data_IF_635254533502
#
_entry.id   IF_635254533502
#
_cell.length_a   1.000
_cell.length_b   1.000
_cell.length_c   1.000
_cell.angle_alpha   90.00
_cell.angle_beta   90.00
_cell.angle_gamma   90.00
#
_symmetry.space_group_name_H-M   'P 1'
#
loop_
_entity.id
_entity.type
_entity.pdbx_description
1 polymer ?
#
# COMPACT_ATOMS: atom_id res chain seq x y z
N UNK A 1 16.94 -43.56 37.13
CA UNK A 1 17.92 -42.63 35.65
C UNK A 1 17.84 -44.33 34.68
N UNK A 2 17.38 -43.74 33.47
CA UNK A 2 17.03 -44.59 32.22
C UNK A 2 18.27 -45.22 31.97
N UNK A 3 18.14 -46.69 31.82
CA UNK A 3 19.28 -47.39 31.62
C UNK A 3 20.05 -47.07 30.09
N UNK A 4 19.10 -46.62 29.11
CA UNK A 4 19.28 -46.39 27.76
C UNK A 4 19.72 -45.30 27.51
N UNK A 5 19.84 -44.23 28.12
CA UNK A 5 19.83 -43.11 28.68
C UNK A 5 21.69 -43.13 29.47
N UNK A 6 21.81 -43.92 30.00
CA UNK A 6 23.15 -43.82 30.02
C UNK A 6 24.32 -44.37 29.67
N UNK A 7 23.67 -45.98 28.90
CA UNK A 7 24.45 -46.09 27.96
C UNK A 7 24.90 -45.21 26.26
N UNK A 8 23.72 -44.64 26.14
CA UNK A 8 23.86 -43.85 24.93
C UNK A 8 24.98 -42.25 25.27
N UNK A 9 24.85 -42.12 26.24
CA UNK A 9 25.57 -41.10 26.77
C UNK A 9 27.34 -41.54 26.84
N UNK A 10 27.33 -42.88 27.15
CA UNK A 10 28.73 -43.41 27.52
C UNK A 10 29.40 -43.68 26.07
N UNK A 11 28.12 -44.19 25.27
CA UNK A 11 29.21 -44.26 24.08
C UNK A 11 29.19 -43.09 23.02
N UNK A 12 28.42 -41.75 23.70
CA UNK A 12 28.51 -40.60 23.02
C UNK A 12 29.98 -40.37 23.14
N UNK A 13 30.03 -40.85 24.64
CA UNK A 13 31.65 -39.49 25.01
C UNK A 13 33.04 -40.42 24.88
N UNK A 14 32.89 -41.90 24.35
CA UNK A 14 33.48 -43.34 24.26
C UNK A 14 34.29 -42.62 23.36
N UNK A 15 35.63 -42.21 23.39
CA UNK A 15 36.67 -42.29 22.39
C UNK A 15 37.17 -43.68 21.76
N UNK A 16 36.97 -44.26 20.70
CA UNK A 16 37.02 -45.08 20.15
C UNK A 16 38.82 -45.33 19.93
N UNK A 17 39.26 -46.63 19.81
CA UNK A 17 40.80 -46.67 19.72
C UNK A 17 41.49 -46.06 18.50
N UNK A 18 40.51 -46.49 17.49
CA UNK A 18 40.81 -45.62 16.14
C UNK A 18 40.50 -44.17 15.84
N UNK A 19 41.59 -43.23 15.70
CA UNK A 19 41.62 -42.03 15.96
C UNK A 19 41.09 -41.42 14.53
N UNK A 20 40.93 -42.07 13.32
CA UNK A 20 40.03 -42.10 12.37
C UNK A 20 38.61 -41.57 12.64
N UNK A 21 37.76 -42.77 13.13
CA UNK A 21 36.72 -42.95 13.34
C UNK A 21 36.16 -41.47 14.03
N UNK A 22 37.37 -41.27 15.26
CA UNK A 22 36.69 -40.21 16.40
C UNK A 22 36.80 -39.04 15.59
N UNK A 23 37.34 -38.70 14.68
CA UNK A 23 37.56 -37.20 13.88
C UNK A 23 36.54 -37.27 12.21
N UNK A 24 36.57 -38.21 12.01
CA UNK A 24 35.07 -38.12 10.98
C UNK A 24 33.94 -38.03 11.72
N UNK A 25 33.40 -38.57 12.73
CA UNK A 25 32.20 -38.61 14.12
C UNK A 25 32.66 -36.81 14.28
N UNK A 26 33.39 -36.45 14.48
CA UNK A 26 33.59 -35.05 15.03
C UNK A 26 33.44 -33.88 14.06
N UNK A 27 34.26 -34.13 12.79
CA UNK A 27 33.77 -33.41 11.49
C UNK A 27 31.99 -33.26 11.17
N UNK A 28 31.33 -34.59 11.29
CA UNK A 28 29.92 -34.83 11.30
C UNK A 28 29.34 -33.76 11.71
N UNK A 29 29.45 -34.27 13.38
CA UNK A 29 28.97 -33.38 14.22
C UNK A 29 29.03 -31.67 14.28
N UNK A 30 30.05 -31.54 13.54
CA UNK A 30 30.26 -29.52 13.87
C UNK A 30 29.42 -29.68 12.33
N UNK A 31 29.33 -30.05 11.51
CA UNK A 31 28.66 -29.82 10.29
C UNK A 31 27.03 -30.27 10.68
N UNK A 32 27.15 -30.91 11.39
CA UNK A 32 25.04 -31.05 11.66
C UNK A 32 24.75 -29.85 12.60
N UNK A 33 25.54 -29.09 13.20
CA UNK A 33 25.93 -27.45 14.41
C UNK A 33 25.58 -26.99 13.54
N UNK A 34 26.71 -26.60 12.82
CA UNK A 34 26.77 -25.52 11.26
C UNK A 34 25.65 -24.63 10.77
N UNK A 35 25.16 -26.59 9.84
CA UNK A 35 23.77 -26.64 9.38
C UNK A 35 22.45 -25.86 10.29
N UNK A 36 22.76 -26.82 11.29
CA UNK A 36 21.10 -26.53 11.91
C UNK A 36 21.52 -24.84 12.45
N UNK A 37 22.12 -23.96 12.97
CA UNK A 37 22.56 -23.08 13.14
C UNK A 37 22.38 -22.07 12.06
N UNK A 38 22.64 -22.28 10.64
CA UNK A 38 22.66 -21.87 9.37
C UNK A 38 21.28 -21.37 9.31
N UNK A 39 20.42 -22.73 9.57
CA UNK A 39 19.06 -22.49 9.03
C UNK A 39 18.47 -21.78 10.39
N UNK A 40 18.72 -22.11 11.58
CA UNK A 40 18.10 -21.18 12.76
C UNK A 40 17.94 -19.71 12.39
N UNK A 41 19.25 -19.51 12.01
CA UNK A 41 19.76 -18.08 11.47
C UNK A 41 18.67 -17.51 10.36
N UNK A 42 18.93 -18.37 9.23
CA UNK A 42 18.05 -17.75 7.77
C UNK A 42 16.31 -17.63 8.41
N UNK A 43 15.84 -18.58 9.31
CA UNK A 43 14.50 -18.75 9.38
C UNK A 43 14.49 -17.61 10.00
N UNK A 44 14.83 -17.11 11.32
CA UNK A 44 14.99 -15.69 11.93
C UNK A 44 14.72 -14.44 11.44
N UNK A 45 16.07 -14.44 10.46
CA UNK A 45 16.09 -12.92 9.82
C UNK A 45 14.75 -13.39 8.73
N UNK A 46 14.75 -13.93 8.23
CA UNK A 46 13.52 -13.84 7.24
C UNK A 46 12.27 -13.62 7.95
N UNK A 47 12.05 -14.80 9.13
CA UNK A 47 10.47 -14.17 9.95
C UNK A 47 10.33 -12.74 10.69
N UNK A 48 11.72 -12.15 10.80
CA UNK A 48 11.97 -10.90 11.37
C UNK A 48 11.60 -9.97 9.77
N UNK A 49 12.17 -10.15 8.65
CA UNK A 49 11.86 -9.12 7.40
C UNK A 49 10.52 -9.20 6.68
N UNK A 50 9.98 -10.81 7.34
CA UNK A 50 8.33 -10.87 6.38
C UNK A 50 7.55 -9.67 7.95
N UNK A 51 7.75 -9.91 9.15
CA UNK A 51 7.03 -9.07 9.95
C UNK A 51 7.20 -7.42 9.64
N UNK A 52 8.23 -7.17 9.17
CA UNK A 52 9.07 -5.77 9.09
C UNK A 52 7.90 -4.79 7.78
N UNK A 53 7.96 -6.29 6.57
CA UNK A 53 7.90 -5.42 5.25
C UNK A 53 6.00 -6.04 5.57
N UNK A 54 5.58 -6.62 6.43
CA UNK A 54 3.93 -6.36 6.59
C UNK A 54 3.39 -5.20 7.31
N UNK A 55 4.60 -4.63 8.25
CA UNK A 55 4.25 -4.14 9.43
C UNK A 55 4.05 -2.52 8.69
N UNK A 56 4.69 -1.98 7.46
CA UNK A 56 4.98 -1.11 6.21
C UNK A 56 3.48 -1.28 5.39
N UNK A 57 3.40 -2.33 4.99
CA UNK A 57 1.94 -2.89 3.50
C UNK A 57 0.98 -2.25 4.66
N UNK A 58 0.94 -3.00 5.87
CA UNK A 58 -0.29 -2.68 6.92
C UNK A 58 -0.52 -1.35 7.41
N UNK A 59 0.10 -0.57 7.37
CA UNK A 59 0.08 1.48 7.47
C UNK A 59 -0.41 2.20 6.43
N UNK A 60 -0.48 1.65 5.07
CA UNK A 60 -0.47 2.69 3.99
C UNK A 60 -1.54 2.21 3.55
N UNK A 61 -1.69 0.86 2.86
CA UNK A 61 -2.79 0.00 2.47
C UNK A 61 -4.21 -0.26 3.35
N UNK A 62 -5.43 0.07 2.46
CA UNK A 62 -6.56 -0.22 2.66
C UNK A 62 -6.51 -1.64 2.81
N UNK A 63 -7.96 -2.14 3.49
CA UNK A 63 -8.18 -3.64 4.45
C UNK A 63 -8.35 -3.88 2.57
N UNK A 64 -9.41 -3.28 1.76
CA UNK A 64 -9.97 -3.59 0.64
C UNK A 64 -10.03 -2.45 -0.22
N UNK A 65 -10.09 -2.17 -1.37
CA UNK A 65 -10.00 -1.21 -2.63
C UNK A 65 -10.53 -2.01 -3.80
N UNK A 66 -11.94 -0.91 -3.85
CA UNK A 66 -12.74 -1.37 -4.95
C UNK A 66 -12.04 -0.11 -6.13
N UNK A 67 -12.27 -1.19 -7.40
CA UNK A 67 -11.87 -0.33 -8.81
C UNK A 67 -12.73 -0.78 -9.76
N UNK A 68 -12.94 0.20 -11.11
CA UNK A 68 -13.76 -0.29 -11.84
C UNK A 68 -13.37 -1.32 -12.70
N UNK A 69 -13.95 -2.50 -13.21
CA UNK A 69 -13.18 -2.99 -14.29
C UNK A 69 -13.48 -2.33 -15.72
N UNK A 70 -14.39 -1.78 -15.75
CA UNK A 70 -14.87 -1.07 -17.13
C UNK A 70 -14.66 0.77 -16.99
N UNK A 71 -13.93 1.43 -17.82
CA UNK A 71 -13.54 2.67 -17.86
C UNK A 71 -13.06 2.80 -16.72
N UNK A 72 -12.43 4.40 -16.39
CA UNK A 72 -11.79 4.95 -15.23
C UNK A 72 -12.42 5.31 -14.37
N UNK A 73 -13.57 5.67 -13.77
CA UNK A 73 -14.50 5.81 -13.06
C UNK A 73 -16.02 4.92 -12.94
N UNK A 74 -16.45 5.10 -11.66
CA UNK A 74 -17.52 5.26 -11.38
C UNK A 74 -18.05 5.76 -10.39
N UNK A 75 -20.18 5.92 -9.96
CA UNK A 75 -20.29 6.82 -9.35
C UNK A 75 -20.90 5.84 -8.52
N UNK A 76 -20.83 6.69 -7.28
CA UNK A 76 -21.36 6.41 -6.07
C UNK A 76 -22.55 7.39 -5.64
N UNK A 77 -24.21 6.90 -5.69
CA UNK A 77 -25.52 7.45 -4.97
C UNK A 77 -25.40 7.66 -3.58
N UNK A 78 -26.51 8.29 -3.04
CA UNK A 78 -26.57 8.99 -1.82
C UNK A 78 -26.63 7.29 -1.01
N UNK A 79 -27.61 6.71 -1.96
CA UNK A 79 -28.23 5.11 -0.98
C UNK A 79 -27.23 4.38 -0.86
N UNK A 80 -26.15 4.16 -1.72
CA UNK A 80 -25.42 3.47 -1.58
C UNK A 80 -24.11 3.54 -0.75
N UNK A 81 -23.76 5.08 -0.41
CA UNK A 81 -22.88 5.67 -0.17
C UNK A 81 -23.95 5.56 2.37
N UNK A 82 -24.92 5.87 2.25
CA UNK A 82 -25.95 5.40 3.33
C UNK A 82 -25.71 3.72 3.55
N UNK A 83 -25.76 2.70 2.80
CA UNK A 83 -25.15 1.36 2.70
C UNK A 83 -24.22 1.08 3.53
N UNK A 84 -22.93 2.05 3.03
CA UNK A 84 -21.68 1.36 3.16
C UNK A 84 -21.48 2.01 4.47
N UNK A 85 -21.98 2.78 5.09
CA UNK A 85 -22.70 3.45 6.63
C UNK A 85 -22.53 2.55 7.22
N UNK A 86 -23.68 1.98 6.70
CA UNK A 86 -25.01 1.02 7.67
C UNK A 86 -24.02 -0.37 8.37
N UNK A 87 -23.09 -0.74 7.09
CA UNK A 87 -22.91 -1.69 7.33
C UNK A 87 -21.59 -2.37 8.41
N UNK A 88 -21.69 -2.87 9.38
CA UNK A 88 -21.39 -3.35 10.66
C UNK A 88 -20.05 -4.00 10.03
N UNK A 89 -19.67 -4.49 9.18
CA UNK A 89 -17.99 -4.97 8.77
C UNK A 89 -17.49 -3.65 8.09
N UNK A 90 -17.76 -2.85 7.74
CA UNK A 90 -16.85 -1.77 7.56
C UNK A 90 -16.86 -0.72 8.35
N UNK A 91 -15.57 -0.66 8.91
CA UNK A 91 -15.40 0.44 10.23
C UNK A 91 -15.43 2.13 9.13
N UNK A 92 -14.60 1.92 8.14
CA UNK A 92 -14.63 3.52 7.59
C UNK A 92 -14.15 3.10 6.00
N UNK A 93 -14.57 4.42 5.55
CA UNK A 93 -14.26 4.13 3.58
C UNK A 93 -14.23 5.44 3.45
N UNK A 94 -12.99 5.82 2.48
CA UNK A 94 -12.75 7.01 1.67
C UNK A 94 -12.98 7.05 0.46
N UNK A 95 -13.70 7.91 -0.52
CA UNK A 95 -13.76 8.06 -2.01
C UNK A 95 -12.31 8.90 -2.69
N UNK A 96 -12.18 8.25 -3.49
CA UNK A 96 -10.58 8.47 -4.19
C UNK A 96 -11.00 8.86 -5.57
N UNK A 97 -10.13 9.97 -6.38
CA UNK A 97 -10.10 10.04 -7.24
C UNK A 97 -8.41 10.41 -7.77
N UNK A 98 -7.96 9.41 -8.48
CA UNK A 98 -6.64 8.98 -8.63
C UNK A 98 -6.43 8.77 -10.21
N UNK A 99 -5.41 9.80 -10.55
CA UNK A 99 -4.99 9.51 -11.93
C UNK A 99 -3.52 9.35 -12.24
N UNK A 100 -2.90 9.06 -12.94
CA UNK A 100 -1.48 9.11 -13.36
C UNK A 100 -1.30 10.95 -14.32
N UNK A 101 -0.41 11.59 -13.76
CA UNK A 101 -0.81 13.14 -14.21
C UNK A 101 0.43 13.40 -14.70
N UNK A 102 1.11 14.75 -14.81
CA UNK A 102 2.37 15.31 -15.34
C UNK A 102 2.41 16.43 -13.78
N UNK A 103 3.44 16.25 -13.72
CA UNK A 103 4.38 17.57 -12.80
C UNK A 103 4.99 18.68 -13.05
N UNK A 104 4.79 20.02 -12.97
CA UNK A 104 6.30 20.75 -13.50
C UNK A 104 6.17 21.69 -12.02
N UNK A 105 7.89 21.78 -12.11
CA UNK A 105 7.95 23.05 -10.77
C UNK A 105 9.45 23.56 -11.33
N UNK A 106 9.18 24.43 -11.72
CA UNK A 106 10.16 25.19 -12.24
C UNK A 106 10.54 24.60 -13.36
N UNK A 107 11.84 24.57 -13.76
CA UNK A 107 12.17 23.45 -15.18
C UNK A 107 12.17 22.00 -14.99
N UNK A 108 11.73 21.60 -13.82
CA UNK A 108 12.01 19.80 -13.20
C UNK A 108 10.50 19.25 -13.81
N UNK A 109 10.22 18.39 -14.03
CA UNK A 109 9.28 17.91 -14.40
C UNK A 109 9.07 15.96 -13.73
N UNK A 110 8.31 15.57 -13.55
CA UNK A 110 7.86 13.99 -13.15
C UNK A 110 6.38 13.88 -13.26
N UNK A 111 6.03 12.49 -13.50
CA UNK A 111 5.00 11.82 -13.99
C UNK A 111 4.77 11.50 -12.38
N UNK A 112 3.62 11.27 -11.85
CA UNK A 112 3.39 10.55 -10.72
C UNK A 112 1.72 10.71 -10.62
N UNK A 113 1.13 10.04 -9.56
CA UNK A 113 0.02 9.35 -9.11
C UNK A 113 -0.46 11.07 -8.65
N UNK A 114 -1.43 12.11 -8.81
CA UNK A 114 -2.43 12.78 -8.10
C UNK A 114 -3.15 11.70 -7.25
N UNK A 115 -3.25 11.86 -6.34
CA UNK A 115 -4.30 11.08 -5.15
C UNK A 115 -5.56 11.88 -4.53
N UNK A 116 -6.60 12.42 -5.20
CA UNK A 116 -8.19 13.58 -4.46
C UNK A 116 -8.61 11.90 -3.25
N UNK A 117 -8.43 12.72 -2.06
CA UNK A 117 -8.60 12.03 -0.87
C UNK A 117 -10.00 12.88 -0.17
N UNK A 118 -10.83 11.90 0.61
CA UNK A 118 -11.76 13.01 1.33
C UNK A 118 -11.22 13.14 2.38
N UNK A 119 -12.29 13.65 3.16
CA UNK A 119 -12.17 13.58 4.90
C UNK A 119 -12.24 12.57 5.54
N UNK A 120 -12.31 11.58 5.14
CA UNK A 120 -12.11 9.90 5.67
C UNK A 120 -10.82 9.18 5.51
N UNK A 121 -10.06 9.75 4.43
CA UNK A 121 -8.95 8.93 4.15
C UNK A 121 -8.18 8.76 5.73
N UNK A 122 -7.93 9.52 6.36
CA UNK A 122 -6.82 9.78 7.64
C UNK A 122 -7.31 8.84 8.57
N UNK A 123 -8.85 7.89 8.38
CA UNK A 123 -9.32 6.76 9.31
C UNK A 123 -9.26 5.64 8.15
N UNK A 124 -9.23 5.49 7.13
CA UNK A 124 -8.72 4.25 5.86
C UNK A 124 -7.12 3.90 6.06
N UNK A 125 -6.59 5.06 6.30
CA UNK A 125 -4.89 4.69 5.75
C UNK A 125 -4.05 5.65 6.37
N UNK A 126 -2.69 5.00 6.99
CA UNK A 126 -2.24 6.08 8.23
C UNK A 126 -1.60 7.07 7.78
N UNK A 127 -0.94 7.58 6.27
CA UNK A 127 -0.10 8.29 5.58
C UNK A 127 -0.40 9.85 6.61
N UNK A 128 -0.89 10.33 7.03
CA UNK A 128 -0.97 11.55 8.00
C UNK A 128 -0.06 11.47 9.02
N UNK A 129 0.20 10.13 9.72
CA UNK A 129 0.94 10.11 10.58
C UNK A 129 2.41 9.51 10.44
N UNK A 130 2.65 9.50 8.45
CA UNK A 130 4.13 9.64 8.37
C UNK A 130 4.81 11.01 7.63
N UNK A 131 3.96 12.15 8.24
CA UNK A 131 4.12 13.37 7.42
C UNK A 131 5.39 13.37 7.65
N UNK A 132 7.14 13.95 7.67
CA UNK A 132 7.87 14.34 7.50
C UNK A 132 8.15 15.89 8.00
N UNK A 133 7.87 16.76 6.98
CA UNK A 133 7.44 18.02 7.26
C UNK A 133 6.40 19.12 6.73
N UNK A 134 5.52 19.85 7.61
CA UNK A 134 4.30 20.69 7.03
C UNK A 134 3.01 19.90 7.61
N UNK A 135 1.81 19.70 7.21
CA UNK A 135 0.92 20.23 7.32
C UNK A 135 0.23 18.90 6.21
N UNK A 136 -1.23 18.36 6.78
CA UNK A 136 -2.24 17.20 5.68
C UNK A 136 -2.78 18.16 5.16
N UNK A 137 -3.13 17.88 4.04
CA UNK A 137 -4.01 18.54 3.22
C UNK A 137 -5.36 19.28 4.08
N UNK A 138 -5.51 20.42 4.04
CA UNK A 138 -7.49 20.85 4.22
C UNK A 138 -8.25 20.68 2.99
N UNK A 139 -9.39 20.69 3.24
CA UNK A 139 -10.95 20.39 3.00
C UNK A 139 -10.96 21.49 2.18
N UNK A 140 -11.17 21.31 0.96
CA UNK A 140 -11.36 22.58 -0.42
C UNK A 140 -10.53 23.46 -0.53
N UNK A 141 -9.15 23.02 -0.22
CA UNK A 141 -8.00 23.64 -0.31
C UNK A 141 -7.12 23.15 -1.62
N UNK A 142 -6.57 24.24 -2.58
CA UNK A 142 -5.72 24.00 -3.60
C UNK A 142 -4.18 23.51 -3.05
N UNK A 143 -4.21 23.30 -1.59
CA UNK A 143 -2.63 22.47 -0.90
C UNK A 143 -2.56 20.77 -1.17
N UNK A 144 -1.77 20.87 -1.45
CA UNK A 144 -0.84 19.23 -1.82
C UNK A 144 0.00 18.81 -0.49
N UNK A 145 0.02 17.25 -0.34
CA UNK A 145 0.76 16.58 0.50
C UNK A 145 1.88 15.86 -0.81
N UNK A 146 2.83 16.26 -0.84
CA UNK A 146 3.86 15.53 -1.74
C UNK A 146 4.50 14.41 -0.92
N UNK A 147 5.24 13.15 -1.94
CA UNK A 147 5.70 11.94 -0.75
C UNK A 147 7.44 12.34 -1.61
N UNK A 148 8.42 12.33 0.11
CA UNK A 148 9.68 12.68 0.17
C UNK A 148 10.40 12.74 -1.62
N UNK A 149 10.35 11.47 -1.98
CA UNK A 149 11.26 11.36 -3.05
C UNK A 149 10.58 12.36 -4.66
N UNK A 150 9.44 12.71 -4.68
CA UNK A 150 8.67 13.48 -5.42
C UNK A 150 9.02 14.88 -5.09
N UNK A 151 9.21 15.42 -4.08
CA UNK A 151 10.04 16.42 -3.49
C UNK A 151 11.46 16.51 -3.77
N UNK A 152 12.53 15.73 -3.77
CA UNK A 152 13.74 15.53 -3.85
C UNK A 152 14.27 15.80 -5.32
N UNK A 153 13.31 15.20 -6.23
CA UNK A 153 13.03 15.38 -7.86
C UNK A 153 12.86 16.75 -8.28
N UNK A 154 12.14 17.40 -7.98
CA UNK A 154 11.45 18.43 -8.26
C UNK A 154 12.21 19.45 -7.25
N UNK A 155 13.13 19.31 -6.39
CA UNK A 155 13.39 20.31 -5.74
C UNK A 155 12.50 21.27 -5.24
N UNK A 156 11.40 20.41 -4.70
CA UNK A 156 10.17 21.63 -4.00
C UNK A 156 10.64 21.89 -2.75
N UNK A 157 10.08 23.21 -2.23
CA UNK A 157 10.59 23.86 -1.21
C UNK A 157 8.90 23.87 -0.71
N UNK A 158 8.63 23.64 0.59
CA UNK A 158 7.34 24.04 1.32
C UNK A 158 6.71 25.33 1.43
N UNK A 159 6.18 25.92 1.21
CA UNK A 159 5.44 27.03 1.18
C UNK A 159 6.05 28.20 0.47
N UNK A 160 6.42 27.35 -0.84
CA UNK A 160 6.58 28.75 -1.74
C UNK A 160 6.00 28.96 -3.02
N UNK A 161 5.49 30.24 -2.29
CA UNK A 161 4.18 31.04 -2.92
C UNK A 161 4.82 31.77 -4.01
N UNK A 162 6.01 31.49 -4.78
CA UNK A 162 6.78 32.37 -5.47
C UNK A 162 6.55 31.22 -6.93
N UNK A 163 6.80 29.69 -6.68
CA UNK A 163 6.71 29.16 -7.92
C UNK A 163 5.49 27.92 -7.35
N UNK A 164 4.60 27.93 -7.96
CA UNK A 164 3.66 26.77 -8.05
C UNK A 164 3.78 25.56 -8.37
N UNK A 165 3.34 24.47 -7.86
CA UNK A 165 3.74 22.69 -8.34
C UNK A 165 2.53 23.11 -9.78
N UNK A 166 2.45 22.94 -10.93
CA UNK A 166 2.31 22.80 -12.03
C UNK A 166 1.12 21.96 -12.29
N UNK A 167 0.25 20.92 -12.29
CA UNK A 167 -0.22 20.06 -12.59
C UNK A 167 -0.90 19.70 -13.79
N UNK A 168 -0.67 18.92 -14.44
CA UNK A 168 -1.38 18.61 -16.25
C UNK A 168 -2.17 17.28 -16.13
N UNK A 169 -3.34 17.33 -16.12
CA UNK A 169 -3.93 16.13 -16.43
C UNK A 169 -4.75 15.53 -18.15
N UNK A 170 -4.22 14.54 -18.43
CA UNK A 170 -5.04 14.17 -19.94
C UNK A 170 -6.29 14.28 -20.09
N UNK A 171 -6.97 15.03 -21.00
CA UNK A 171 -8.61 15.19 -20.80
C UNK A 171 -8.96 13.94 -21.67
N UNK A 172 -9.78 13.00 -20.95
CA UNK A 172 -10.59 12.23 -21.29
C UNK A 172 -11.10 12.42 -22.82
N UNK A 173 -10.71 11.65 -23.82
CA UNK A 173 -11.40 11.98 -25.41
C UNK A 173 -10.50 11.35 -26.77
N UNK A 174 -11.13 10.98 -27.46
CA UNK A 174 -10.64 10.33 -28.76
C UNK A 174 -10.76 10.90 -30.02
N UNK A 175 -10.65 12.42 -29.89
CA UNK A 175 -10.17 13.69 -30.88
C UNK A 175 -8.61 13.99 -31.42
N UNK A 176 -8.87 13.94 -32.32
CA UNK A 176 -7.05 14.30 -32.84
C UNK A 176 -7.08 15.59 -32.49
N UNK A 177 -5.90 16.23 -31.50
CA UNK A 177 -5.11 16.75 -30.86
C UNK A 177 -4.95 17.88 -31.48
N UNK A 178 -5.83 19.09 -32.45
CA UNK A 178 -4.77 20.25 -33.08
C UNK A 178 -4.19 20.71 -32.34
N UNK A 179 -4.39 21.13 -31.04
CA UNK A 179 -3.40 22.43 -29.99
C UNK A 179 -2.69 21.45 -29.28
N UNK A 180 -2.05 21.18 -28.64
CA UNK A 180 -1.11 20.29 -27.64
C UNK A 180 -1.79 21.33 -26.22
N UNK A 181 -2.00 22.34 -26.26
CA UNK A 181 -2.21 22.99 -24.76
C UNK A 181 -3.95 22.94 -24.52
N UNK A 182 -4.84 22.09 -25.44
CA UNK A 182 -6.13 21.88 -25.49
C UNK A 182 -6.15 20.67 -24.85
N UNK A 183 -5.34 19.30 -24.84
CA UNK A 183 -5.23 18.09 -24.35
C UNK A 183 -5.10 17.90 -22.88
N UNK A 184 -4.70 19.16 -22.28
CA UNK A 184 -4.69 18.43 -20.66
C UNK A 184 -5.15 19.57 -19.85
N UNK A 185 -5.92 19.09 -19.19
CA UNK A 185 -6.51 20.20 -18.11
C UNK A 185 -5.62 20.68 -17.61
N UNK A 186 -5.31 21.44 -16.41
CA UNK A 186 -4.05 22.19 -15.59
C UNK A 186 -4.78 23.08 -14.20
N UNK A 187 -3.94 22.90 -13.36
CA UNK A 187 -4.23 23.27 -12.37
C UNK A 187 -2.84 23.47 -11.28
N UNK A 188 -3.16 24.72 -10.03
CA UNK A 188 -1.50 25.16 -9.56
C UNK A 188 -1.90 24.78 -8.65
N UNK A 189 -0.63 24.18 -7.73
CA UNK A 189 -0.89 23.40 -6.41
C UNK A 189 -0.21 24.06 -5.31
N UNK A 190 -0.48 24.20 -4.35
CA UNK A 190 0.81 24.61 -2.98
C UNK A 190 1.20 23.60 -1.96
N UNK A 191 2.43 22.48 -2.31
CA UNK A 191 2.43 21.94 -1.26
C UNK A 191 2.82 22.72 0.18
N UNK A 192 2.16 22.27 0.99
CA UNK A 192 1.56 22.25 2.31
C UNK A 192 2.28 21.24 2.85
N UNK A 193 2.82 20.01 2.90
CA UNK A 193 3.71 18.91 3.46
C UNK A 193 4.11 18.01 2.52
N UNK A 194 4.77 17.27 3.49
CA UNK A 194 5.79 16.29 2.89
C UNK A 194 5.47 14.85 3.71
N UNK A 195 5.36 13.89 3.31
CA UNK A 195 5.32 12.22 4.34
C UNK A 195 6.24 11.80 2.99
N UNK A 196 6.91 10.38 4.08
CA UNK A 196 7.72 10.19 4.06
C UNK A 196 7.52 8.23 4.47
N UNK A 197 7.72 7.46 3.89
CA UNK A 197 7.02 5.78 4.13
C UNK A 197 8.34 5.22 3.72
N UNK A 198 8.70 5.07 2.75
CA UNK A 198 9.40 4.15 1.28
C UNK A 198 9.40 5.21 -0.56
N UNK A 199 10.96 4.46 -0.53
CA UNK A 199 10.75 5.12 -2.37
C UNK A 199 10.01 5.09 -3.34
N UNK A 200 9.11 3.41 -2.88
CA UNK A 200 8.68 3.88 -3.72
C UNK A 200 7.22 4.20 -3.40
N UNK A 201 6.35 4.50 -2.48
CA UNK A 201 5.32 5.11 -2.66
C UNK A 201 5.64 6.91 -2.44
N UNK A 202 6.89 7.13 -1.66
CA UNK A 202 7.40 8.72 -1.86
C UNK A 202 6.79 9.31 -3.70
N UNK A 203 7.75 8.13 -4.35
CA UNK A 203 8.13 8.56 -5.53
C UNK A 203 6.77 8.30 -6.07
N UNK A 204 5.73 8.04 -5.57
CA UNK A 204 3.94 8.05 -6.38
C UNK A 204 3.24 8.63 -6.53
N UNK A 205 2.93 9.74 -5.32
CA UNK A 205 1.41 9.90 -4.82
C UNK A 205 1.97 12.05 -4.73
N UNK A 206 1.06 12.62 -4.78
CA UNK A 206 0.47 13.43 -4.60
C UNK A 206 -0.71 13.64 -4.25
N UNK A 207 -0.93 14.16 -2.63
CA UNK A 207 -2.51 13.92 -2.36
C UNK A 207 -2.92 15.67 -2.42
N UNK A 208 -4.21 15.52 -2.83
CA UNK A 208 -4.98 17.00 -2.53
C UNK A 208 -6.34 16.73 -2.56
N UNK A 209 -7.22 17.32 -1.98
CA UNK A 209 -8.81 17.53 -2.18
C UNK A 209 -9.26 16.62 -3.15
N UNK A 210 -10.01 15.75 -2.82
CA UNK A 210 -11.01 14.87 -3.82
C UNK A 210 -11.88 15.81 -4.81
N UNK A 211 -12.24 17.02 -4.20
CA UNK A 211 -13.17 17.98 -5.72
C UNK A 211 -12.05 18.42 -5.97
N UNK A 212 -11.03 18.95 -5.75
CA UNK A 212 -10.26 19.57 -6.73
C UNK A 212 -9.16 18.85 -7.68
N UNK A 213 -9.17 17.31 -7.11
CA UNK A 213 -8.61 15.92 -8.38
C UNK A 213 -9.75 15.99 -9.45
N UNK A 214 -11.10 15.38 -8.88
CA UNK A 214 -12.38 15.84 -9.71
C UNK A 214 -12.33 16.91 -10.61
N UNK A 215 -12.18 18.07 -10.20
CA UNK A 215 -12.56 19.09 -11.40
C UNK A 215 -10.50 18.91 -12.11
N UNK A 216 -9.73 18.35 -11.92
CA UNK A 216 -8.51 18.63 -12.56
C UNK A 216 -9.22 17.21 -13.86
N UNK A 217 -9.66 16.42 -13.11
CA UNK A 217 -9.56 14.54 -14.31
C UNK A 217 -10.76 14.95 -14.87
N UNK A 218 -11.66 16.00 -14.99
CA UNK A 218 -12.72 16.66 -15.42
C UNK A 218 -14.16 15.57 -15.01
N UNK A 219 -14.14 14.77 -14.10
CA UNK A 219 -15.13 14.01 -13.16
C UNK A 219 -16.37 14.88 -12.44
N UNK A 220 -17.61 13.95 -12.65
CA UNK A 220 -18.61 14.74 -11.42
C UNK A 220 -18.30 14.68 -10.13
N UNK A 221 -18.59 15.32 -9.44
CA UNK A 221 -18.92 15.34 -7.98
C UNK A 221 -18.93 14.16 -7.12
N UNK A 222 -19.93 13.09 -8.26
CA UNK A 222 -20.24 11.92 -7.16
C UNK A 222 -19.46 10.51 -8.46
N UNK A 223 -18.22 10.76 -9.13
CA UNK A 223 -18.03 9.76 -9.42
C UNK A 223 -16.31 9.74 -9.12
N UNK A 224 -16.15 8.75 -9.27
CA UNK A 224 -14.88 8.33 -8.28
C UNK A 224 -13.86 7.11 -8.61
N UNK A 225 -12.41 7.13 -9.21
CA UNK A 225 -11.60 6.08 -9.24
C UNK A 225 -11.64 5.04 -8.74
N UNK A 226 -11.60 4.84 -7.59
CA UNK A 226 -11.61 4.01 -6.20
C UNK A 226 -12.63 4.05 -5.20
N UNK A 227 -12.55 3.09 -4.68
CA UNK A 227 -13.49 3.31 -2.40
C UNK A 227 -12.17 2.40 -2.24
N UNK A 228 -11.42 3.16 -1.30
CA UNK A 228 -10.83 2.68 -0.12
C UNK A 228 -11.59 2.22 0.98
N UNK A 229 -11.42 0.76 1.88
CA UNK A 229 -12.49 0.44 2.88
C UNK A 229 -11.26 0.05 3.86
N UNK A 230 -11.88 0.15 4.73
CA UNK A 230 -11.17 -0.05 6.04
C UNK A 230 -12.19 -1.60 6.73
N UNK A 231 -12.32 -2.43 7.04
CA UNK A 231 -12.91 -3.15 7.95
C UNK A 231 -12.69 -3.01 9.48
N UNK A 232 -13.71 -3.73 10.20
CA UNK A 232 -13.82 -4.26 11.25
C UNK A 232 -12.90 -5.20 11.33
N UNK A 233 -12.23 -5.07 12.84
CA UNK A 233 -11.78 -6.36 13.32
C UNK A 233 -11.88 -7.73 13.25
N UNK A 234 -11.81 -8.66 12.68
CA UNK A 234 -12.50 -9.71 12.70
C UNK A 234 -13.51 -10.07 11.77
N UNK A 235 -13.68 -9.38 11.29
CA UNK A 235 -14.87 -9.33 9.75
C UNK A 235 -14.67 -10.41 9.08
N UNK A 236 -15.54 -11.00 8.17
CA UNK A 236 -15.39 -12.26 7.47
C UNK A 236 -15.26 -11.40 6.15
N UNK A 237 -14.19 -11.47 5.22
CA UNK A 237 -14.22 -10.93 4.05
C UNK A 237 -15.01 -11.27 3.12
N UNK A 238 -14.98 -12.51 3.14
CA UNK A 238 -16.29 -13.09 2.10
C UNK A 238 -17.95 -12.41 2.39
N UNK A 239 -18.33 -12.26 3.43
CA UNK A 239 -19.11 -11.23 3.94
C UNK A 239 -19.40 -10.03 3.15
N UNK A 240 -18.22 -9.44 3.43
CA UNK A 240 -17.78 -7.89 2.98
C UNK A 240 -17.97 -7.35 1.54
N UNK A 241 -17.60 -9.01 0.96
CA UNK A 241 -17.59 -8.94 -0.75
C UNK A 241 -18.66 -9.19 -1.07
N UNK A 242 -20.03 -9.81 -0.52
CA UNK A 242 -20.76 -9.92 -0.82
C UNK A 242 -21.74 -8.92 -0.61
N UNK A 243 -21.55 -8.11 0.64
CA UNK A 243 -22.14 -7.24 0.83
C UNK A 243 -21.97 -5.77 -0.31
N UNK A 244 -20.87 -5.72 -0.67
CA UNK A 244 -20.16 -4.77 -1.50
C UNK A 244 -21.14 -5.07 -3.20
N UNK A 245 -20.98 -6.38 -3.52
CA UNK A 245 -21.58 -7.10 -4.62
C UNK A 245 -23.32 -6.91 -4.72
N UNK A 246 -23.73 -6.49 -3.51
CA UNK A 246 -25.31 -6.18 -3.76
C UNK A 246 -25.22 -4.86 -3.24
N UNK A 247 -24.43 -4.23 -3.08
CA UNK A 247 -24.51 -2.58 -3.35
C UNK A 247 -24.23 -1.87 -4.66
N UNK A 248 -23.07 -2.57 -5.36
CA UNK A 248 -22.77 -1.85 -6.47
C UNK A 248 -23.19 -2.76 -7.43
N UNK A 249 -23.75 -4.37 -7.57
CA UNK A 249 -23.70 -4.84 -8.63
C UNK A 249 -22.67 -5.93 -8.65
N UNK A 250 -23.25 -7.39 -9.41
CA UNK A 250 -22.72 -8.42 -9.82
C UNK A 250 -21.53 -7.98 -10.81
N UNK A 251 -20.69 -7.06 -11.26
CA UNK A 251 -19.87 -6.88 -12.11
C UNK A 251 -19.71 -5.31 -12.45
N UNK A 252 -19.30 -4.45 -11.45
CA UNK A 252 -18.17 -3.37 -11.90
C UNK A 252 -17.03 -3.40 -11.71
N UNK A 253 -16.29 -4.63 -10.60
CA UNK A 253 -15.19 -4.53 -10.47
C UNK A 253 -14.50 -5.76 -10.54
N UNK A 254 -13.61 -5.50 -11.39
CA UNK A 254 -12.51 -7.06 -11.21
C UNK A 254 -11.29 -7.04 -10.06
N UNK A 255 -11.19 -8.09 -9.84
CA UNK A 255 -10.30 -8.24 -8.79
C UNK A 255 -8.91 -7.35 -8.69
N UNK A 256 -8.53 -6.57 -7.88
CA UNK A 256 -7.26 -6.40 -7.22
C UNK A 256 -7.76 -5.97 -5.53
N UNK A 257 -7.86 -7.03 -4.81
CA UNK A 257 -8.10 -7.48 -3.88
C UNK A 257 -7.06 -7.49 -3.00
N UNK A 258 -5.76 -6.55 -3.05
CA UNK A 258 -4.74 -6.59 -2.32
C UNK A 258 -4.59 -7.21 -1.14
N UNK A 259 -5.19 -8.23 -0.87
CA UNK A 259 -5.43 -8.77 0.65
C UNK A 259 -3.60 -8.77 0.94
N UNK A 260 -3.27 -8.15 1.95
CA UNK A 260 -2.29 -8.81 2.96
C UNK A 260 -2.24 -10.44 3.25
N UNK A 261 -1.40 -10.43 2.49
CA UNK A 261 -1.50 -12.18 2.67
C UNK A 261 -1.34 -12.64 4.42
N UNK A 262 -2.67 -12.66 4.61
CA UNK A 262 -3.20 -13.33 6.28
C UNK A 262 -3.30 -14.58 6.16
N UNK A 263 -2.17 -15.33 6.64
CA UNK A 263 -2.69 -16.91 6.27
C UNK A 263 -3.13 -17.90 5.78
N UNK A 264 -2.63 -18.10 4.24
CA UNK A 264 -2.85 -19.60 3.59
C UNK A 264 -1.65 -20.59 4.10
N UNK A 265 -1.23 -20.89 4.81
CA UNK A 265 -0.09 -21.71 5.22
C UNK A 265 -0.70 -22.94 6.70
N UNK A 266 -1.71 -23.32 5.78
CA UNK A 266 -2.42 -24.75 7.22
C UNK A 266 -3.47 -25.58 6.63
N UNK A 267 -3.27 -25.40 5.44
CA UNK A 267 -4.06 -26.95 4.58
C UNK A 267 -3.74 -27.21 3.42
N UNK A 268 -2.55 -27.89 3.19
CA UNK A 268 -2.61 -29.15 2.22
C UNK A 268 -0.93 -29.85 2.55
N UNK A 269 -1.03 -30.51 3.44
CA UNK A 269 -0.42 -31.86 3.23
C UNK A 269 -0.78 -32.71 4.41
N UNK A 270 -2.09 -33.67 3.56
CA UNK A 270 -2.07 -35.04 3.71
C UNK A 270 -3.19 -35.22 2.09
N UNK A 271 -2.19 -35.85 1.25
CA UNK A 271 -2.53 -37.22 0.31
C UNK A 271 -1.00 -37.24 -0.13
#
# INVERSE_FOLDING_TARGET
>A
MNLSFYIAKRYAISFSKNKAINIITGIASVGIIASTMALFIFLSVFSGLKEFTLNFANATDPDLRLETTTGKFFTISKAQEEQLKSNKNISSFSKIAEERVYFLYSEKEIVAHIKGVDNNYTKVNDFKNHLYAGDWIEPNSEDVVVGAEISRKLALGLFDFNNALEVFAPKPGKGNIENPDEAFNKSLLFPSGIYSINEELDGKYVFCDVALAQNLLGLQSNQFTNLEIKTTPNSNEEEIRNDLETIFGKRPFDKEVTTTPENTDEKTISE
#
